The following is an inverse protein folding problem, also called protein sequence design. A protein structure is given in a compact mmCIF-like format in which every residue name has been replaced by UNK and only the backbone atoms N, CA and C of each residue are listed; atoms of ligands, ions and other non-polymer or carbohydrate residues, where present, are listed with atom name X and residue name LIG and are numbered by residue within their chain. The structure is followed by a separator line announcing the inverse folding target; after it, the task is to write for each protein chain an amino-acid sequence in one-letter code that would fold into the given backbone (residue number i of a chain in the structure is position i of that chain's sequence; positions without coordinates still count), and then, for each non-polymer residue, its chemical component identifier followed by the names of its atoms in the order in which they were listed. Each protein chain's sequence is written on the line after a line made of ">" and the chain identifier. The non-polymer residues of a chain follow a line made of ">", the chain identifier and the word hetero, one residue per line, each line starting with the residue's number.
data_IF_431540929927
#
_entry.id   IF_431540929927
#
_cell.length_a   1.000
_cell.length_b   1.000
_cell.length_c   1.000
_cell.angle_alpha   90.00
_cell.angle_beta   90.00
_cell.angle_gamma   90.00
#
_symmetry.space_group_name_H-M   'P 1'
#
loop_
_entity.id
_entity.type
_entity.pdbx_description
1 polymer ?
#
# COMPACT_ATOMS: atom_id res chain seq x y z
N UNK A 1 13.90 -1.60 -17.01
CA UNK A 1 14.12 -0.47 -17.10
C UNK A 1 13.33 0.65 -16.95
N UNK A 2 11.70 -0.34 -17.20
CA UNK A 2 10.80 1.37 -17.61
C UNK A 2 9.53 0.99 -16.90
N UNK A 3 9.83 -0.03 -15.52
CA UNK A 3 8.45 -0.55 -14.63
C UNK A 3 8.39 0.94 -13.35
N UNK A 4 9.59 1.09 -12.76
CA UNK A 4 9.36 2.67 -12.13
C UNK A 4 8.68 3.88 -12.50
N UNK A 5 8.95 4.15 -14.12
CA UNK A 5 8.68 5.19 -14.57
C UNK A 5 7.03 5.07 -14.87
N UNK A 6 6.66 3.87 -15.38
CA UNK A 6 5.22 3.12 -15.68
C UNK A 6 4.51 3.45 -13.92
N UNK A 7 4.97 3.32 -12.69
CA UNK A 7 4.07 2.79 -11.62
C UNK A 7 4.31 4.81 -11.23
N UNK A 8 4.88 5.03 -11.59
CA UNK A 8 4.53 6.96 -11.81
C UNK A 8 3.56 7.45 -12.23
N UNK A 9 3.72 7.23 -13.78
CA UNK A 9 2.83 7.64 -14.70
C UNK A 9 1.20 6.88 -13.84
N UNK A 10 1.08 5.67 -13.60
CA UNK A 10 0.31 4.70 -13.13
C UNK A 10 -0.80 5.83 -11.75
N UNK A 11 0.47 5.94 -10.62
CA UNK A 11 0.05 6.86 -9.45
C UNK A 11 -0.69 8.17 -9.83
N UNK A 12 -0.16 8.83 -11.41
CA UNK A 12 -0.77 10.32 -11.63
C UNK A 12 -2.10 9.82 -12.26
N UNK A 13 -1.76 9.06 -13.42
CA UNK A 13 -3.52 8.36 -13.55
C UNK A 13 -4.76 8.44 -13.07
N UNK A 14 -4.57 7.70 -12.05
CA UNK A 14 -5.10 6.75 -10.81
C UNK A 14 -5.12 8.08 -9.89
N UNK A 15 -4.69 9.48 -10.17
CA UNK A 15 -4.99 10.59 -9.46
C UNK A 15 -4.65 10.34 -7.62
N UNK A 16 -3.35 9.49 -7.68
CA UNK A 16 -2.62 9.56 -6.33
C UNK A 16 -1.43 10.70 -6.31
N UNK A 17 -1.42 11.53 -5.31
CA UNK A 17 -0.18 12.56 -5.53
C UNK A 17 1.14 11.42 -4.76
N UNK A 18 2.00 11.82 -5.00
CA UNK A 18 3.65 11.26 -5.07
C UNK A 18 4.20 12.66 -4.04
N UNK A 19 4.34 12.45 -2.92
CA UNK A 19 4.84 12.78 -2.10
C UNK A 19 6.60 12.38 -1.61
N UNK A 20 7.72 13.54 -1.36
CA UNK A 20 8.86 13.28 -1.35
C UNK A 20 8.91 13.28 0.21
N UNK A 21 8.00 14.02 1.02
CA UNK A 21 8.43 14.58 2.80
C UNK A 21 7.20 14.34 3.12
N UNK A 22 7.49 13.68 4.55
CA UNK A 22 6.74 13.70 5.33
C UNK A 22 7.42 13.85 6.63
N UNK A 23 6.03 14.18 8.72
CA UNK A 23 6.99 13.81 9.47
C UNK A 23 8.11 12.78 9.95
N UNK A 24 7.20 11.60 9.55
CA UNK A 24 8.11 10.00 9.49
C UNK A 24 9.22 9.86 9.02
N UNK A 25 9.12 10.50 8.05
CA UNK A 25 10.27 10.19 6.94
C UNK A 25 12.07 10.96 7.44
N UNK A 26 11.36 11.94 8.87
CA UNK A 26 12.44 12.51 9.19
C UNK A 26 12.65 12.09 10.39
N UNK A 27 11.21 11.58 11.08
CA UNK A 27 11.75 10.74 12.75
C UNK A 27 12.05 9.84 12.62
N UNK A 28 11.42 8.97 11.55
CA UNK A 28 11.87 7.59 11.52
C UNK A 28 12.98 6.95 10.23
N UNK A 29 14.42 6.82 10.26
CA UNK A 29 15.43 6.85 9.67
C UNK A 29 14.86 5.42 8.81
N UNK A 30 14.54 4.76 9.70
CA UNK A 30 14.05 3.42 9.04
C UNK A 30 12.99 3.16 8.35
N UNK A 31 12.09 4.23 7.79
CA UNK A 31 10.21 4.29 7.31
C UNK A 31 11.19 4.61 5.46
N UNK A 32 10.48 3.82 4.61
CA UNK A 32 11.30 4.08 3.11
C UNK A 32 9.90 4.83 2.33
N UNK A 33 8.71 4.88 3.12
CA UNK A 33 7.40 4.71 2.23
C UNK A 33 6.41 4.95 3.09
N UNK A 34 5.21 5.49 2.78
CA UNK A 34 3.71 5.03 3.10
C UNK A 34 3.01 5.55 2.49
N UNK A 35 2.06 5.24 2.71
CA UNK A 35 0.37 5.28 1.91
C UNK A 35 -0.57 6.02 3.24
N UNK A 36 -1.05 7.47 2.88
CA UNK A 36 -1.52 7.96 3.71
C UNK A 36 -3.13 7.76 3.25
N UNK A 37 -4.42 6.86 4.11
CA UNK A 37 -5.41 6.92 3.24
C UNK A 37 -6.35 7.91 3.88
N UNK A 38 -6.13 9.19 4.77
CA UNK A 38 -7.12 10.68 5.02
C UNK A 38 -6.44 11.08 3.78
N UNK A 39 -5.66 11.22 2.84
CA UNK A 39 -5.19 12.74 2.20
C UNK A 39 -5.08 11.65 0.90
N UNK A 40 -5.33 10.16 0.71
CA UNK A 40 -4.97 9.48 -0.30
C UNK A 40 -3.90 9.66 -1.08
N UNK A 41 -2.54 10.04 -0.35
CA UNK A 41 -1.41 9.86 -0.77
C UNK A 41 -0.20 8.85 -0.50
N UNK A 42 1.03 8.57 -1.56
CA UNK A 42 1.69 8.42 -1.33
C UNK A 42 3.20 9.01 -0.99
N UNK A 43 3.88 8.44 -0.39
CA UNK A 43 5.08 9.64 0.59
C UNK A 43 6.22 8.48 0.07
N UNK A 44 7.01 8.53 -0.48
CA UNK A 44 8.60 8.04 -0.98
C UNK A 44 9.58 8.62 -0.33
N UNK A 45 10.31 8.07 0.83
CA UNK A 45 10.98 8.67 1.28
C UNK A 45 12.69 8.96 1.18
N UNK A 46 13.19 9.36 0.10
CA UNK A 46 14.24 9.33 -1.19
C UNK A 46 15.38 9.68 -0.09
N UNK A 47 15.36 10.27 1.05
CA UNK A 47 16.64 10.58 1.60
C UNK A 47 16.85 9.17 2.43
N UNK A 48 16.13 8.56 3.03
CA UNK A 48 15.94 7.28 3.48
C UNK A 48 16.45 5.99 2.66
N UNK A 49 15.56 5.95 1.38
CA UNK A 49 15.31 5.45 0.22
C UNK A 49 17.18 5.07 -0.39
N UNK A 50 18.00 6.33 0.03
CA UNK A 50 19.38 6.05 -1.00
C UNK A 50 20.47 5.96 0.02
N UNK A 51 20.14 6.02 1.60
CA UNK A 51 20.94 5.78 2.69
C UNK A 51 21.31 4.07 2.66
N UNK A 52 19.55 3.82 2.53
CA UNK A 52 19.82 1.98 3.46
C UNK A 52 19.94 0.99 1.77
N UNK A 53 20.23 2.08 0.49
CA UNK A 53 20.16 1.06 -0.65
C UNK A 53 18.95 0.57 -0.95
N UNK A 54 17.62 0.82 -0.76
CA UNK A 54 16.64 0.00 -1.08
C UNK A 54 16.27 0.29 -2.21
N UNK A 55 15.07 -0.32 -2.72
CA UNK A 55 14.46 -0.08 -3.74
C UNK A 55 13.38 0.31 -4.30
N UNK A 56 13.46 1.85 -4.82
CA UNK A 56 12.36 2.85 -4.80
C UNK A 56 11.47 1.84 -5.91
N UNK A 57 11.44 1.06 -6.48
CA UNK A 57 10.55 -0.13 -7.05
C UNK A 57 9.24 -0.70 -6.19
N UNK A 58 10.39 -1.48 -5.43
CA UNK A 58 9.82 -2.63 -4.32
C UNK A 58 8.95 -1.63 -3.48
N UNK A 59 9.45 -0.46 -2.83
CA UNK A 59 8.48 -0.06 -1.70
C UNK A 59 7.20 1.15 -2.96
N UNK A 60 7.19 1.75 -3.99
CA UNK A 60 6.51 2.10 -4.62
C UNK A 60 5.31 1.00 -4.89
N UNK A 61 5.66 -0.19 -5.02
CA UNK A 61 4.40 -1.50 -5.44
C UNK A 61 3.99 -1.74 -4.45
N UNK A 62 4.68 -1.89 -3.10
CA UNK A 62 4.15 -2.15 -1.78
C UNK A 62 3.05 -0.95 -1.34
N UNK A 63 3.37 0.60 -1.39
CA UNK A 63 2.54 1.11 -0.95
C UNK A 63 1.47 1.61 -2.11
N UNK A 64 1.66 1.82 -3.48
CA UNK A 64 0.70 1.03 -4.63
C UNK A 64 -0.43 0.11 -3.83
N UNK A 65 -0.29 -0.71 -3.62
CA UNK A 65 -1.04 -2.13 -3.14
C UNK A 65 -1.75 -1.83 -1.97
N UNK A 66 -1.78 -0.90 -1.05
CA UNK A 66 -1.78 -0.07 0.23
C UNK A 66 -3.69 0.40 -0.84
N UNK A 67 -2.88 1.57 -1.44
CA UNK A 67 -3.40 2.45 -2.30
C UNK A 67 -4.98 1.31 -2.73
N UNK A 68 -4.82 0.30 -3.33
CA UNK A 68 -5.69 -0.68 -4.13
C UNK A 68 -6.39 -1.50 -2.95
N UNK A 69 -5.83 -1.52 -1.89
CA UNK A 69 -6.69 -2.34 -0.73
C UNK A 69 -7.54 -1.46 -0.54
N UNK A 70 -7.29 -0.06 -0.17
CA UNK A 70 -7.84 1.31 0.78
C UNK A 70 -8.97 1.58 -0.58
N UNK A 71 -8.60 1.47 -1.93
CA UNK A 71 -9.90 2.14 -2.62
C UNK A 71 -11.01 0.71 -3.08
N UNK A 72 -10.55 -0.17 -2.58
CA UNK A 72 -11.46 -1.51 -2.60
C UNK A 72 -12.59 -1.99 -0.71
N UNK A 73 -12.01 -0.71 -0.39
CA UNK A 73 -12.73 -0.94 1.14
C UNK A 73 -12.22 -1.52 2.01
N UNK A 74 -10.93 -1.95 1.52
CA UNK A 74 -10.48 -3.16 2.79
C UNK A 74 -10.05 -2.17 3.82
N UNK A 75 -9.49 -1.05 3.60
CA UNK A 75 -9.22 -0.09 4.71
C UNK A 75 -7.68 -0.32 5.95
N UNK A 76 -7.20 -1.35 5.16
CA UNK A 76 -5.80 -2.16 5.33
C UNK A 76 -5.95 -3.20 5.81
N UNK A 77 -6.61 -3.99 5.19
CA UNK A 77 -6.86 -5.73 5.63
C UNK A 77 -6.53 -5.70 3.90
N UNK A 78 -6.51 -7.18 3.82
CA UNK A 78 -5.83 -7.61 2.81
C UNK A 78 -7.10 -7.89 1.34
N UNK A 79 -7.04 -8.01 0.28
CA UNK A 79 -8.05 -8.08 -0.59
C UNK A 79 -8.43 -9.57 -0.95
N UNK A 80 -7.45 -10.57 -0.65
CA UNK A 80 -7.17 -11.97 -0.35
C UNK A 80 -7.54 -12.60 0.60
N UNK A 81 -8.39 -13.62 0.55
CA UNK A 81 -8.96 -14.23 2.34
C UNK A 81 -7.45 -14.36 2.89
N UNK A 82 -7.40 -15.11 4.14
CA UNK A 82 -6.71 -15.35 4.87
C UNK A 82 -6.29 -16.76 4.98
N UNK A 83 -7.95 -17.35 3.76
CA UNK A 83 -7.15 -19.27 3.83
C UNK A 83 -6.25 -19.13 2.17
N UNK A 84 -6.01 -17.84 1.76
CA UNK A 84 -5.44 -18.04 0.49
C UNK A 84 -4.06 -17.44 1.13
N UNK A 85 -4.08 -16.48 1.91
CA UNK A 85 -3.32 -15.12 1.69
C UNK A 85 -2.07 -15.93 2.90
N UNK A 86 -2.35 -16.62 3.95
CA UNK A 86 -1.55 -17.66 4.97
C UNK A 86 -0.39 -18.38 4.21
N UNK A 87 -0.74 -19.31 3.34
CA UNK A 87 0.18 -20.54 2.96
C UNK A 87 1.07 -19.46 1.63
N UNK A 88 0.34 -18.92 0.86
CA UNK A 88 1.57 -17.89 0.03
C UNK A 88 2.71 -17.28 1.23
N UNK A 89 1.91 -16.51 2.35
CA UNK A 89 2.84 -15.51 3.37
C UNK A 89 4.29 -16.46 3.81
N UNK A 90 3.63 -17.89 4.17
CA UNK A 90 4.35 -19.06 4.82
C UNK A 90 5.32 -19.63 3.77
N UNK A 91 5.58 -19.73 2.69
CA UNK A 91 5.97 -20.31 1.98
C UNK A 91 7.23 -18.95 0.70
N UNK A 92 6.75 -18.08 0.78
CA UNK A 92 7.04 -16.74 0.00
C UNK A 92 7.54 -15.67 0.70
N UNK A 93 7.51 -15.07 1.64
CA UNK A 93 8.01 -14.37 3.14
C UNK A 93 8.97 -15.22 3.98
N UNK A 94 10.36 -14.51 4.06
CA UNK A 94 11.08 -14.52 5.04
C UNK A 94 10.34 -14.74 6.43
N UNK A 95 10.73 -15.77 7.21
CA UNK A 95 10.21 -15.90 8.79
C UNK A 95 9.95 -14.51 9.40
N UNK A 96 11.42 -14.01 9.50
CA UNK A 96 12.04 -12.79 10.19
C UNK A 96 11.06 -11.79 9.90
N UNK A 97 10.65 -11.19 8.47
CA UNK A 97 9.60 -10.48 7.97
C UNK A 97 8.24 -10.39 8.46
N UNK A 98 7.48 -11.91 8.48
CA UNK A 98 6.39 -12.05 9.04
C UNK A 98 6.38 -11.79 10.47
N UNK A 99 7.52 -12.56 10.93
CA UNK A 99 7.77 -11.84 12.70
C UNK A 99 7.37 -10.64 13.12
N UNK A 100 8.24 -9.84 12.06
CA UNK A 100 8.23 -8.04 12.38
C UNK A 100 6.90 -7.60 12.03
N UNK A 101 6.25 -8.23 11.31
CA UNK A 101 4.90 -6.77 10.45
C UNK A 101 3.91 -7.90 11.87
N UNK A 102 3.83 -9.02 12.10
CA UNK A 102 3.13 -9.39 13.46
C UNK A 102 3.12 -8.99 14.73
N UNK A 103 4.50 -8.23 15.08
CA UNK A 103 4.87 -7.81 16.00
C UNK A 103 4.72 -6.21 16.45
N UNK A 104 4.61 -5.59 15.38
CA UNK A 104 5.11 -4.16 14.74
C UNK A 104 3.75 -3.69 14.73
N UNK A 105 2.57 -4.32 13.38
CA UNK A 105 0.84 -4.01 12.94
C UNK A 105 -0.03 -4.77 13.90
N UNK A 106 -0.86 -3.58 14.48
CA UNK A 106 -2.69 -4.02 14.87
C UNK A 106 -3.05 -5.00 13.79
N UNK A 107 -4.00 -5.83 15.19
CA UNK A 107 -3.98 -7.43 14.65
C UNK A 107 -5.12 -7.16 12.96
N UNK A 108 -5.91 -6.11 12.81
CA UNK A 108 -6.69 -5.62 11.57
C UNK A 108 -5.80 -5.55 10.25
N UNK A 109 -4.57 -4.59 10.35
CA UNK A 109 -3.36 -4.55 9.57
C UNK A 109 -2.29 -5.73 8.84
N UNK A 110 -2.65 -6.42 9.96
CA UNK A 110 -1.09 -7.84 9.69
C UNK A 110 -1.85 -8.16 8.20
N UNK A 111 -2.69 -8.83 8.33
CA UNK A 111 -2.90 -9.38 6.10
C UNK A 111 -3.01 -8.27 5.17
N UNK A 112 -2.97 -7.32 5.33
CA UNK A 112 -3.00 -6.25 4.35
C UNK A 112 -1.71 -5.75 4.26
N UNK A 113 -0.77 -5.92 5.19
CA UNK A 113 0.41 -5.41 5.24
C UNK A 113 1.21 -6.37 4.66
N UNK A 114 1.34 -7.21 5.43
CA UNK A 114 1.80 -8.92 4.22
C UNK A 114 1.38 -9.29 3.02
N UNK A 115 0.31 -8.58 2.30
CA UNK A 115 -0.62 -9.15 1.42
C UNK A 115 0.78 -7.82 0.33
N UNK A 116 0.81 -6.68 0.95
CA UNK A 116 1.39 -5.42 0.35
C UNK A 116 2.73 -5.90 0.25
N UNK A 117 3.48 -6.66 0.78
CA UNK A 117 4.83 -7.34 0.71
C UNK A 117 4.87 -8.27 -0.05
N UNK A 118 4.10 -9.25 -0.33
CA UNK A 118 4.20 -9.97 -1.36
C UNK A 118 3.53 -9.25 -2.49
N UNK A 119 2.56 -8.19 -3.02
CA UNK A 119 2.59 -7.67 -3.99
C UNK A 119 3.25 -7.10 -4.75
N UNK A 120 4.31 -6.58 -3.51
CA UNK A 120 5.52 -5.86 -4.07
C UNK A 120 6.24 -6.47 -5.07
N UNK A 121 6.91 -8.15 -4.44
CA UNK A 121 7.65 -8.92 -5.14
C UNK A 121 7.03 -9.74 -5.76
N UNK A 122 6.08 -10.08 -5.72
CA UNK A 122 5.60 -11.25 -6.65
C UNK A 122 4.11 -10.77 -8.22
N UNK A 123 4.08 -9.91 -7.86
CA UNK A 123 3.44 -8.97 -8.92
C UNK A 123 3.55 -8.06 -9.56
N UNK A 124 3.68 -8.33 -11.08
CA UNK A 124 4.40 -7.16 -12.05
C UNK A 124 3.98 -6.15 -12.06
N UNK A 125 5.11 -4.90 -12.29
CA UNK A 125 4.55 -3.93 -11.68
C UNK A 125 3.06 -3.41 -12.90
N UNK A 126 3.00 -3.92 -14.01
CA UNK A 126 1.93 -3.74 -15.04
C UNK A 126 0.52 -3.61 -14.11
N UNK A 127 0.51 -5.07 -13.50
CA UNK A 127 -0.48 -5.42 -13.10
C UNK A 127 -1.08 -4.83 -11.73
N UNK A 128 -0.09 -3.66 -10.89
CA UNK A 128 -0.46 -3.22 -10.45
C UNK A 128 -0.67 -1.51 -10.39
N UNK A 129 -0.15 -1.11 -11.80
CA UNK A 129 -0.57 -0.13 -12.48
C UNK A 129 -1.78 -0.32 -13.05
N UNK A 130 -2.29 -1.22 -13.64
CA UNK A 130 -3.53 -1.26 -13.99
C UNK A 130 -4.41 -1.22 -13.20
N UNK A 131 -4.23 -2.03 -11.79
CA UNK A 131 -5.23 -2.02 -10.13
C UNK A 131 -5.20 -0.80 -9.91
N UNK A 132 -4.01 0.48 -9.89
CA UNK A 132 -4.29 1.51 -9.51
C UNK A 132 -5.22 2.35 -10.59
N UNK A 133 -4.73 2.36 -11.61
CA UNK A 133 -5.86 3.09 -12.91
C UNK A 133 -7.23 2.86 -12.79
N UNK A 134 -7.28 1.64 -12.50
CA UNK A 134 -9.47 1.04 -12.41
C UNK A 134 -9.79 0.92 -11.31
N UNK A 135 -9.06 1.10 -10.31
CA UNK A 135 -9.84 1.18 -8.73
C UNK A 135 -9.78 2.85 -8.61
N UNK A 136 -9.32 4.14 -9.25
CA UNK A 136 -9.57 5.73 -9.08
C UNK A 136 -10.84 5.87 -8.26
N UNK A 137 -11.76 5.25 -9.26
CA UNK A 137 -12.91 6.15 -9.24
C UNK A 137 -13.95 4.82 -8.28
N UNK A 138 -13.51 4.00 -7.63
CA UNK A 138 -13.93 2.97 -6.84
C UNK A 138 -14.84 3.56 -5.25
N UNK A 139 -13.35 4.84 -4.62
CA UNK A 139 -13.76 4.89 -3.33
C UNK A 139 -14.58 5.70 -3.38
N UNK A 140 -15.75 6.81 -4.76
CA UNK A 140 -16.32 7.33 -4.98
C UNK A 140 -17.88 6.71 -4.32
N UNK A 141 -17.92 5.38 -4.27
CA UNK A 141 -19.54 4.76 -4.14
C UNK A 141 -19.38 4.34 -2.55
N UNK A 142 -19.09 4.64 -1.55
CA UNK A 142 -19.20 4.07 -0.51
C UNK A 142 -19.56 5.44 0.58
N UNK A 143 -19.44 6.36 0.09
CA UNK A 143 -20.07 7.50 1.34
C UNK A 143 -21.22 8.41 1.05
N UNK A 144 -22.22 6.96 0.37
CA UNK A 144 -23.42 7.54 -0.07
C UNK A 144 -24.41 6.85 0.76
N UNK A 145 -23.99 6.14 1.89
CA UNK A 145 -25.09 5.29 3.17
C UNK A 145 -24.96 5.88 4.28
N UNK A 146 -24.88 7.21 4.29
CA UNK A 146 -25.19 7.97 5.18
C UNK A 146 -27.17 8.36 5.61
N UNK A 147 -28.04 7.25 6.39
CA UNK A 147 -29.23 7.67 6.40
C UNK A 147 -29.57 8.67 7.52
N UNK A 148 -30.52 9.25 7.52
CA UNK A 148 -30.93 10.24 7.94
C UNK A 148 -31.22 9.78 9.50
N UNK A 149 -30.00 10.48 10.07
CA UNK A 149 -30.20 10.57 12.06
C UNK A 149 -32.09 10.88 11.89
N UNK A 150 -32.59 10.25 12.24
CA UNK A 150 -34.03 11.13 13.10
C UNK A 150 -33.66 11.25 14.80
N UNK A 151 -33.56 12.58 14.82
CA UNK A 151 -33.92 12.95 16.21
C UNK A 151 -35.32 12.29 16.79
N UNK A 152 -34.99 11.90 18.11
CA UNK A 152 -35.70 11.98 19.10
C UNK A 152 -35.40 12.14 20.15
#
# INVERSE_FOLDING_TARGET
>A
MIHFPLLLAAAVLGGIPLNSHAAFCQDNRHSMGGFDPAVGSVTLCRKNLNREKNSYLNVIKHELAHVVQHRMGRNGDALMPSSLLSPLVRELLPQKEVMAVLMQYPNHEINGELEARLASRYIPSELIAVAVVATRNWSQGQDHHGGPLLSR
#
